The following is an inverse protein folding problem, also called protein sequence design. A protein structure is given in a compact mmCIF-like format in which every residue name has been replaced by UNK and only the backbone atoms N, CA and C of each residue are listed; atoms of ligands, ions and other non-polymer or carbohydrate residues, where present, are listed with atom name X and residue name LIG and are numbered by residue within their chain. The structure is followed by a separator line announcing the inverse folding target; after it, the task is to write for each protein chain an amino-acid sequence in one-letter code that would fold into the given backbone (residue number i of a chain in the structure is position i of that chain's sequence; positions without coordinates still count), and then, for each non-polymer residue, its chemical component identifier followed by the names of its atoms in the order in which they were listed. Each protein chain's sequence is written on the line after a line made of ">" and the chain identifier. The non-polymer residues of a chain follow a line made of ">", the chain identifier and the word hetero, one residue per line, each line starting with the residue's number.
data_IF_356081368207
#
_entry.id   IF_356081368207
#
_cell.length_a   1.000
_cell.length_b   1.000
_cell.length_c   1.000
_cell.angle_alpha   90.00
_cell.angle_beta   90.00
_cell.angle_gamma   90.00
#
_symmetry.space_group_name_H-M   'P 1'
#
loop_
_entity.id
_entity.type
_entity.pdbx_description
1 polymer ?
#
# COMPACT_ATOMS: atom_id res chain seq x y z
N UNK A 1 -39.00 9.00 58.23
CA UNK A 1 -37.77 9.50 57.73
C UNK A 1 -37.15 8.57 56.94
N UNK A 2 -37.22 7.15 56.85
CA UNK A 2 -36.37 6.41 56.04
C UNK A 2 -36.80 6.44 54.16
N UNK A 3 -37.91 7.03 53.97
CA UNK A 3 -38.00 7.14 53.07
C UNK A 3 -37.19 8.06 51.80
N UNK A 4 -37.38 9.50 52.67
CA UNK A 4 -36.31 10.70 52.42
C UNK A 4 -34.78 10.42 51.82
N UNK A 5 -34.16 9.37 52.56
CA UNK A 5 -32.91 9.00 52.63
C UNK A 5 -32.50 8.39 51.52
N UNK A 6 -33.58 7.09 51.10
CA UNK A 6 -33.52 6.44 49.91
C UNK A 6 -33.72 7.31 48.73
N UNK A 7 -34.54 8.31 48.76
CA UNK A 7 -34.81 9.38 47.17
C UNK A 7 -32.95 10.07 47.55
N UNK A 8 -32.92 10.78 48.28
CA UNK A 8 -31.22 11.35 47.90
C UNK A 8 -30.04 10.72 47.53
N UNK A 9 -30.33 9.49 47.85
CA UNK A 9 -28.74 8.92 47.68
C UNK A 9 -29.23 8.36 46.09
N UNK A 10 -30.50 8.04 45.52
CA UNK A 10 -30.76 7.67 44.06
C UNK A 10 -30.08 9.14 43.40
N UNK A 11 -30.83 10.04 43.80
CA UNK A 11 -30.49 11.40 43.27
C UNK A 11 -29.27 11.39 42.83
N UNK A 12 -28.26 11.31 44.22
CA UNK A 12 -27.06 11.58 44.52
C UNK A 12 -26.38 10.84 43.29
N UNK A 13 -26.07 9.53 43.50
CA UNK A 13 -25.95 8.23 42.82
C UNK A 13 -26.17 8.51 41.14
N UNK A 14 -27.15 8.86 41.12
CA UNK A 14 -27.69 9.52 39.06
C UNK A 14 -26.75 10.18 38.64
N UNK A 15 -26.84 11.70 39.65
CA UNK A 15 -25.94 13.01 39.33
C UNK A 15 -24.76 12.46 39.51
N UNK A 16 -23.87 11.68 39.87
CA UNK A 16 -22.57 11.30 40.10
C UNK A 16 -22.49 10.26 38.91
N UNK A 17 -23.12 9.45 38.34
CA UNK A 17 -23.22 8.08 36.87
C UNK A 17 -23.30 9.21 36.13
N UNK A 18 -23.83 10.69 35.77
CA UNK A 18 -24.16 11.22 35.14
C UNK A 18 -22.80 12.40 34.84
N UNK A 19 -22.55 12.79 35.96
CA UNK A 19 -21.32 13.78 36.06
C UNK A 19 -20.06 13.30 35.61
N UNK A 20 -20.32 11.31 36.20
CA UNK A 20 -19.15 10.79 35.52
C UNK A 20 -19.22 10.19 33.90
N UNK A 21 -20.34 10.16 33.36
CA UNK A 21 -20.42 10.19 31.87
C UNK A 21 -20.01 11.60 31.44
N UNK A 22 -20.04 12.87 31.87
CA UNK A 22 -19.75 14.28 31.23
C UNK A 22 -17.82 13.91 31.39
N UNK A 23 -17.21 13.31 31.99
CA UNK A 23 -16.11 13.39 32.08
C UNK A 23 -14.52 12.80 31.45
N UNK A 24 -14.86 11.68 30.81
CA UNK A 24 -13.46 10.96 30.74
C UNK A 24 -13.98 10.46 29.02
N UNK A 25 -13.65 11.60 27.80
CA UNK A 25 -13.76 11.19 26.32
C UNK A 25 -13.15 12.73 25.65
N UNK A 26 -12.39 12.81 25.91
CA UNK A 26 -11.81 14.52 25.23
C UNK A 26 -10.98 13.56 23.69
N UNK A 27 -11.85 13.47 22.71
CA UNK A 27 -11.54 12.54 21.95
C UNK A 27 -11.08 13.38 20.67
N UNK A 28 -9.73 13.44 20.14
CA UNK A 28 -9.79 14.63 19.61
C UNK A 28 -9.64 13.58 17.74
N UNK A 29 -10.18 14.52 17.05
CA UNK A 29 -10.46 13.97 15.80
C UNK A 29 -10.06 14.61 14.48
N UNK A 30 -9.11 13.33 13.61
CA UNK A 30 -8.12 13.73 12.89
C UNK A 30 -8.35 13.80 11.72
N UNK A 31 -8.34 14.34 10.82
CA UNK A 31 -8.45 14.54 9.14
C UNK A 31 -7.41 14.81 8.45
N UNK A 32 -7.43 14.07 7.33
CA UNK A 32 -6.36 14.54 6.37
C UNK A 32 -7.34 15.03 5.11
N UNK A 33 -6.59 16.34 4.87
CA UNK A 33 -7.54 16.66 3.60
C UNK A 33 -7.01 16.08 2.35
N UNK A 34 -6.04 16.46 2.58
CA UNK A 34 -5.18 16.58 1.20
C UNK A 34 -3.53 15.82 1.32
N UNK A 35 -2.95 14.82 0.59
CA UNK A 35 -1.85 14.38 0.38
C UNK A 35 -1.23 14.60 -0.93
N UNK A 36 -0.06 15.00 -0.98
CA UNK A 36 0.87 15.79 -2.37
C UNK A 36 1.75 14.96 -2.02
N UNK A 37 2.58 14.17 -3.03
CA UNK A 37 3.21 13.40 -3.50
C UNK A 37 4.23 12.97 -4.57
N UNK A 38 4.95 13.43 -5.73
CA UNK A 38 5.72 12.52 -7.14
C UNK A 38 5.24 11.38 -7.11
N UNK A 39 5.05 11.07 -8.23
CA UNK A 39 4.50 9.73 -8.77
C UNK A 39 5.64 9.46 -9.51
N UNK A 40 6.55 9.66 -9.41
CA UNK A 40 8.20 8.77 -10.40
C UNK A 40 9.35 9.85 -9.42
N UNK A 41 10.60 8.80 -9.13
CA UNK A 41 11.84 9.02 -8.57
C UNK A 41 12.81 8.40 -9.29
N UNK A 42 14.13 8.60 -9.11
CA UNK A 42 15.10 7.93 -9.26
C UNK A 42 15.57 6.98 -7.83
N UNK A 43 16.23 5.97 -7.88
CA UNK A 43 17.23 5.46 -7.04
C UNK A 43 17.65 5.94 -5.93
N UNK A 44 17.79 6.43 -4.69
CA UNK A 44 18.51 7.56 -4.24
C UNK A 44 17.85 8.76 -3.85
N UNK A 45 17.29 9.06 -4.67
CA UNK A 45 16.43 10.42 -4.02
C UNK A 45 15.84 10.68 -3.05
N UNK A 46 15.28 12.09 -2.58
CA UNK A 46 15.07 11.99 -1.76
C UNK A 46 13.65 13.03 -2.37
N UNK A 47 12.30 12.20 -1.89
CA UNK A 47 11.15 13.13 -2.41
C UNK A 47 10.22 13.91 -1.14
N UNK A 48 9.70 14.51 -1.27
CA UNK A 48 8.82 14.85 -0.22
C UNK A 48 7.27 14.82 -0.42
N UNK A 49 6.89 13.76 0.41
CA UNK A 49 5.69 13.93 0.70
C UNK A 49 4.87 15.01 1.43
N UNK A 50 3.59 16.10 0.78
CA UNK A 50 2.85 16.96 1.99
C UNK A 50 1.47 16.51 2.42
N UNK A 51 1.75 16.36 3.80
CA UNK A 51 0.36 15.67 4.15
C UNK A 51 -0.15 17.38 4.66
N UNK A 52 -1.58 17.50 4.06
CA UNK A 52 -2.29 18.27 5.20
C UNK A 52 -3.41 17.89 5.57
N UNK A 53 -3.87 18.81 6.85
CA UNK A 53 -3.88 17.81 7.78
C UNK A 53 -4.91 18.99 8.74
N UNK A 54 -5.94 19.04 9.43
CA UNK A 54 -6.69 19.25 10.59
C UNK A 54 -6.37 18.09 11.90
N UNK A 55 -6.78 18.70 12.96
CA UNK A 55 -7.21 17.95 14.32
C UNK A 55 -7.87 18.99 15.08
N UNK A 56 -9.01 18.52 15.75
CA UNK A 56 -9.53 19.03 16.96
C UNK A 56 -10.20 18.28 17.85
N UNK A 57 -10.40 18.90 19.42
CA UNK A 57 -10.56 18.42 20.02
C UNK A 57 -12.15 18.85 20.53
N UNK A 58 -13.10 17.90 20.94
CA UNK A 58 -14.37 18.39 21.39
C UNK A 58 -14.52 19.31 23.25
N UNK A 59 -13.29 18.38 23.81
CA UNK A 59 -13.65 18.96 25.25
C UNK A 59 -12.02 19.37 25.79
N UNK A 60 -11.83 19.75 26.55
CA UNK A 60 -10.92 20.30 27.84
C UNK A 60 -9.87 21.04 26.85
N UNK A 61 -9.01 21.06 27.45
CA UNK A 61 -7.59 21.45 26.99
C UNK A 61 -6.89 20.51 26.65
N UNK A 62 -5.93 20.31 24.99
CA UNK A 62 -5.76 18.91 24.78
C UNK A 62 -4.57 19.22 24.66
N UNK A 63 -3.80 18.23 25.18
CA UNK A 63 -1.69 18.53 25.04
C UNK A 63 -1.26 17.39 24.97
N UNK A 64 -1.18 17.08 23.82
CA UNK A 64 -0.66 15.87 23.20
C UNK A 64 0.48 15.61 21.98
N UNK A 65 1.27 14.60 21.70
CA UNK A 65 1.94 14.52 21.00
C UNK A 65 1.36 13.96 19.61
N UNK A 66 1.66 14.84 18.69
CA UNK A 66 1.16 14.74 17.18
C UNK A 66 2.28 12.89 16.77
N UNK A 67 1.48 11.74 16.53
CA UNK A 67 2.34 10.62 15.85
C UNK A 67 1.89 10.53 14.45
N UNK A 68 3.18 10.55 13.33
CA UNK A 68 3.26 10.30 11.97
C UNK A 68 3.87 8.86 11.82
N UNK A 69 2.68 8.06 10.92
CA UNK A 69 3.36 6.74 10.55
C UNK A 69 3.53 6.88 9.41
N UNK A 70 4.47 6.42 8.89
CA UNK A 70 4.71 6.12 7.28
C UNK A 70 5.08 4.72 7.09
N UNK A 71 4.11 4.21 5.52
CA UNK A 71 4.68 2.95 5.30
C UNK A 71 5.24 2.67 3.75
N UNK A 72 6.13 1.91 4.04
CA UNK A 72 7.62 2.04 2.76
C UNK A 72 7.94 0.85 2.30
N UNK A 73 8.73 0.27 1.25
CA UNK A 73 9.26 -1.07 1.54
C UNK A 73 10.40 -1.23 2.74
N UNK A 74 10.68 -2.36 3.30
CA UNK A 74 11.49 -2.60 4.26
C UNK A 74 12.95 -2.53 3.52
N UNK A 75 13.29 -2.48 2.35
CA UNK A 75 14.50 -2.39 1.73
C UNK A 75 15.44 -0.98 1.77
N UNK A 76 13.95 -0.08 2.48
CA UNK A 76 14.42 1.19 2.24
C UNK A 76 15.21 1.84 3.41
N UNK A 77 14.52 0.69 4.44
CA UNK A 77 15.48 1.13 5.85
C UNK A 77 14.58 2.72 6.63
N UNK A 78 13.29 2.71 6.53
CA UNK A 78 13.44 4.18 6.98
C UNK A 78 13.42 4.22 8.33
N UNK A 79 13.59 3.33 8.99
CA UNK A 79 13.53 2.68 10.32
C UNK A 79 15.03 3.53 10.82
N UNK A 80 16.05 3.93 9.89
CA UNK A 80 17.31 4.54 10.06
C UNK A 80 17.28 5.70 10.11
N UNK A 81 16.92 6.86 10.91
CA UNK A 81 16.95 8.33 11.04
C UNK A 81 17.54 9.09 9.82
N UNK A 82 18.21 8.74 8.99
CA UNK A 82 18.83 9.34 8.45
C UNK A 82 18.18 9.30 6.55
N UNK A 83 16.84 8.49 6.35
CA UNK A 83 15.93 8.01 5.53
C UNK A 83 14.96 8.48 5.43
N UNK A 84 14.37 9.26 6.39
CA UNK A 84 13.24 10.01 6.49
C UNK A 84 13.55 11.41 7.10
N UNK A 85 12.91 12.44 7.17
CA UNK A 85 12.55 13.48 7.99
C UNK A 85 11.35 14.22 7.85
N UNK A 86 10.66 14.22 8.99
CA UNK A 86 9.48 14.82 9.03
C UNK A 86 9.30 16.14 9.48
N UNK A 87 9.01 17.16 9.34
CA UNK A 87 8.92 18.55 9.57
C UNK A 87 7.22 19.16 9.68
N UNK A 88 6.84 19.61 10.76
CA UNK A 88 5.42 20.14 10.25
C UNK A 88 5.45 21.95 10.43
N UNK A 89 4.38 22.64 10.01
CA UNK A 89 4.17 24.06 9.92
C UNK A 89 2.66 24.19 9.81
N UNK A 90 2.03 24.63 10.99
CA UNK A 90 0.78 24.98 12.01
C UNK A 90 0.83 26.47 12.27
N UNK A 91 -0.48 27.37 10.98
CA UNK A 91 -0.01 28.52 11.29
C UNK A 91 -0.59 29.48 12.98
N UNK A 92 -1.00 27.90 13.96
CA UNK A 92 -1.10 28.68 14.89
C UNK A 92 -0.80 27.90 15.97
N UNK A 93 0.15 26.92 16.12
CA UNK A 93 0.94 25.91 16.68
C UNK A 93 2.81 25.98 16.65
N UNK A 94 2.96 27.12 15.36
CA UNK A 94 4.10 26.88 15.30
C UNK A 94 4.82 25.41 14.23
N UNK A 95 5.88 25.66 14.17
CA UNK A 95 6.39 24.19 13.39
C UNK A 95 7.89 23.72 14.26
N UNK A 96 8.08 22.55 13.61
CA UNK A 96 8.88 21.23 13.89
C UNK A 96 9.47 20.87 13.11
N UNK A 97 10.20 19.54 13.89
CA UNK A 97 11.04 18.44 13.46
C UNK A 97 10.37 17.27 13.98
N UNK A 98 9.81 16.39 14.17
CA UNK A 98 8.94 15.07 14.21
C UNK A 98 10.87 14.27 14.46
N UNK A 99 10.46 13.58 15.66
CA UNK A 99 11.53 12.60 16.22
C UNK A 99 10.75 11.24 15.82
N UNK A 100 11.84 9.73 15.89
CA UNK A 100 11.41 8.63 15.67
C UNK A 100 10.36 7.93 17.06
N UNK A 101 9.79 7.63 17.03
CA UNK A 101 9.63 6.98 18.15
C UNK A 101 10.67 5.28 18.64
N UNK A 102 11.08 5.63 19.74
CA UNK A 102 11.74 4.17 19.85
C UNK A 102 10.90 2.68 19.77
N UNK A 103 11.48 1.98 19.33
CA UNK A 103 10.46 0.57 19.65
C UNK A 103 10.28 -0.08 20.51
N UNK A 104 10.81 0.48 21.63
CA UNK A 104 10.30 0.36 23.49
C UNK A 104 9.30 0.64 23.65
N UNK A 105 8.83 2.06 22.87
CA UNK A 105 7.56 2.22 23.25
C UNK A 105 6.41 1.56 23.08
N UNK A 106 5.43 1.91 23.75
CA UNK A 106 4.06 0.73 23.76
C UNK A 106 3.40 1.53 22.91
N UNK A 107 2.69 1.33 21.74
CA UNK A 107 1.41 2.01 21.53
C UNK A 107 0.32 2.64 22.31
N UNK A 108 -0.82 4.22 22.21
CA UNK A 108 -1.37 3.65 22.90
C UNK A 108 -2.41 3.60 22.74
N UNK A 109 -3.63 2.44 23.56
CA UNK A 109 -4.35 1.60 23.60
C UNK A 109 -3.92 0.09 22.91
N UNK A 110 -3.17 0.30 22.88
CA UNK A 110 -3.05 -1.21 22.46
C UNK A 110 -3.09 -2.28 22.96
N UNK A 111 -3.66 -3.23 22.65
CA UNK A 111 -4.99 -4.57 23.65
C UNK A 111 -3.22 -5.21 24.21
N UNK A 112 -2.61 -5.58 23.42
CA UNK A 112 -1.27 -6.72 23.91
C UNK A 112 0.40 -5.82 23.64
N UNK A 113 -0.03 -4.74 24.64
CA UNK A 113 1.62 -4.52 24.68
C UNK A 113 2.67 -3.76 23.22
N UNK A 114 1.76 -4.43 22.23
CA UNK A 114 2.34 -3.92 20.62
C UNK A 114 3.06 -2.19 20.74
N UNK A 115 4.22 -2.30 20.45
CA UNK A 115 4.77 -1.14 20.14
C UNK A 115 4.23 -0.61 18.83
N UNK A 116 4.05 0.73 18.33
CA UNK A 116 3.46 1.75 17.43
C UNK A 116 3.57 0.96 16.32
N UNK A 117 4.74 -0.20 15.52
CA UNK A 117 5.31 -0.07 14.36
C UNK A 117 4.32 -1.54 14.34
N UNK A 118 4.41 -2.13 14.91
CA UNK A 118 3.65 -3.63 14.85
C UNK A 118 1.74 -3.34 15.12
N UNK A 119 1.22 -2.30 15.84
CA UNK A 119 0.13 -1.35 16.09
C UNK A 119 -0.23 -0.88 14.74
N UNK A 120 0.63 -0.47 14.23
CA UNK A 120 0.38 0.26 12.88
C UNK A 120 0.40 -0.96 11.33
N UNK A 121 0.73 -1.69 11.41
CA UNK A 121 0.75 -3.06 10.86
C UNK A 121 -0.20 -3.88 10.97
N UNK A 122 -0.38 -4.03 12.06
CA UNK A 122 -1.69 -5.22 12.58
C UNK A 122 -3.13 -4.11 12.15
N UNK A 123 -3.19 -3.00 12.45
CA UNK A 123 -4.44 -2.39 12.17
C UNK A 123 -4.78 -1.43 10.86
N UNK A 124 -3.46 -1.84 9.60
CA UNK A 124 -3.18 -0.92 8.75
C UNK A 124 -2.54 -2.12 7.60
N UNK A 125 -2.32 -3.28 7.89
CA UNK A 125 -1.81 -3.84 6.83
C UNK A 125 -0.24 -3.59 6.15
N UNK A 126 -0.19 -4.04 4.90
CA UNK A 126 0.55 -3.23 4.06
C UNK A 126 0.01 -1.92 2.92
N UNK A 127 -1.09 -1.21 3.54
CA UNK A 127 -2.25 -0.99 2.76
C UNK A 127 -2.58 -1.55 1.45
N UNK A 128 -2.86 -0.81 -0.03
CA UNK A 128 -3.44 -1.32 -0.76
C UNK A 128 -1.98 -1.67 -1.80
N UNK A 129 -0.79 -2.70 -0.87
CA UNK A 129 -0.23 -2.70 -1.77
C UNK A 129 -0.31 -4.53 -1.92
N UNK A 130 0.74 -5.05 -2.75
CA UNK A 130 0.19 -6.48 -2.83
C UNK A 130 1.57 -7.74 -2.45
N UNK A 131 2.61 -7.10 -2.21
CA UNK A 131 3.79 -7.83 -1.50
C UNK A 131 4.10 -7.22 -0.11
N UNK A 132 4.02 -8.24 1.08
CA UNK A 132 4.41 -8.42 2.20
C UNK A 132 6.22 -8.02 2.67
N UNK A 133 6.35 -7.30 2.41
CA UNK A 133 7.71 -6.92 2.43
C UNK A 133 7.93 -5.26 2.66
N UNK A 134 6.86 -4.83 3.93
CA UNK A 134 6.80 -3.26 3.83
C UNK A 134 6.81 -3.08 5.69
N UNK A 135 7.10 -1.87 5.82
CA UNK A 135 7.57 -1.55 7.04
C UNK A 135 6.89 -0.41 7.83
N UNK A 136 5.89 -0.16 9.25
CA UNK A 136 5.61 0.75 9.00
C UNK A 136 6.71 1.27 10.17
N UNK A 137 6.88 2.86 9.67
CA UNK A 137 7.99 3.59 10.74
C UNK A 137 7.12 4.74 11.40
N UNK A 138 7.32 4.39 12.58
CA UNK A 138 6.55 6.22 13.38
C UNK A 138 7.48 6.92 14.21
N UNK A 139 6.82 8.59 13.73
CA UNK A 139 7.51 9.08 14.48
C UNK A 139 6.49 10.63 15.27
N UNK A 140 6.63 10.95 15.93
CA UNK A 140 6.23 12.07 16.51
C UNK A 140 6.31 13.82 16.80
N UNK A 141 5.96 14.28 17.31
CA UNK A 141 6.18 15.57 17.67
C UNK A 141 7.17 15.70 19.17
N UNK A 142 8.34 16.29 18.82
CA UNK A 142 8.90 15.67 20.57
C UNK A 142 8.49 16.35 21.75
N UNK A 143 7.53 17.72 21.30
CA UNK A 143 6.79 18.63 22.49
C UNK A 143 5.24 17.98 22.34
N UNK A 144 4.54 18.54 23.74
CA UNK A 144 2.93 18.24 23.01
C UNK A 144 2.58 19.33 22.36
N UNK A 145 1.61 19.09 21.26
CA UNK A 145 0.77 20.85 20.85
C UNK A 145 -0.59 21.06 21.90
N UNK A 146 -0.31 21.50 21.75
CA UNK A 146 -1.78 21.95 23.00
C UNK A 146 -2.67 22.73 22.02
N UNK A 147 -4.16 22.69 22.40
CA UNK A 147 -5.31 22.97 21.71
C UNK A 147 -6.47 23.60 22.87
N UNK A 148 -7.46 23.88 22.82
CA UNK A 148 -8.94 24.44 23.53
C UNK A 148 -9.93 23.55 22.55
N UNK A 149 -10.66 23.49 23.57
CA UNK A 149 -12.18 22.93 23.34
C UNK A 149 -12.60 23.47 21.82
N UNK A 150 -12.51 22.72 20.91
CA UNK A 150 -13.30 22.88 19.39
C UNK A 150 -12.57 24.14 18.65
N UNK A 151 -11.16 23.96 19.16
CA UNK A 151 -10.15 24.75 18.49
C UNK A 151 -9.70 23.82 16.91
N UNK A 152 -9.88 24.30 15.84
CA UNK A 152 -9.64 23.29 14.20
C UNK A 152 -7.81 23.74 14.34
N UNK A 153 -6.82 23.20 14.94
CA UNK A 153 -5.86 23.25 14.23
C UNK A 153 -5.81 22.51 12.72
N UNK A 154 -5.16 23.68 11.75
CA UNK A 154 -4.39 23.17 10.68
C UNK A 154 -2.52 23.43 10.81
N UNK A 155 -2.77 22.04 9.99
CA UNK A 155 -1.13 21.89 10.32
C UNK A 155 -0.57 21.05 8.61
N UNK A 156 0.44 21.20 8.01
CA UNK A 156 0.65 20.39 6.96
C UNK A 156 2.29 20.37 7.34
N UNK A 157 2.08 18.78 7.20
CA UNK A 157 3.60 17.76 7.46
C UNK A 157 4.24 17.90 5.98
N UNK A 158 5.68 17.75 5.99
CA UNK A 158 6.39 17.49 4.86
C UNK A 158 7.29 16.44 5.67
N UNK A 159 6.95 15.22 5.00
CA UNK A 159 7.79 13.88 4.99
C UNK A 159 8.43 14.14 3.91
N UNK A 160 9.89 14.30 3.66
CA UNK A 160 10.93 13.98 3.28
C UNK A 160 11.56 12.27 3.50
N UNK A 161 11.64 11.69 2.24
CA UNK A 161 11.42 10.23 2.13
C UNK A 161 13.07 10.04 1.47
N UNK A 162 14.08 9.22 1.37
CA UNK A 162 15.39 8.79 0.41
C UNK A 162 14.83 7.34 0.08
N UNK A 163 14.15 7.36 -0.95
CA UNK A 163 13.83 6.13 -1.80
C UNK A 163 14.79 5.30 -2.45
N UNK A 164 14.18 3.96 -2.95
CA UNK A 164 14.91 2.98 -3.59
C UNK A 164 16.41 2.99 -2.87
N UNK A 165 16.68 2.91 -1.67
CA UNK A 165 18.21 2.93 -1.05
C UNK A 165 18.97 2.00 -1.69
N UNK A 166 18.15 0.57 -1.53
CA UNK A 166 18.30 -0.55 -1.99
C UNK A 166 19.03 -0.78 -3.53
N UNK A 167 18.60 0.45 -4.18
CA UNK A 167 18.83 0.73 -5.52
C UNK A 167 18.35 -0.12 -6.63
N UNK A 168 17.37 -0.32 -6.17
CA UNK A 168 16.04 -1.71 -7.27
C UNK A 168 15.01 -0.87 -7.64
N UNK A 169 14.87 -1.26 -8.93
CA UNK A 169 13.74 -0.62 -9.66
C UNK A 169 12.27 -1.37 -8.85
N UNK A 170 11.69 -0.36 -8.32
CA UNK A 170 10.38 -0.86 -7.70
C UNK A 170 9.27 0.48 -8.04
N UNK A 171 8.06 -0.18 -8.13
CA UNK A 171 6.80 0.26 -8.01
C UNK A 171 5.95 0.18 -6.40
N UNK A 172 5.72 1.53 -6.04
CA UNK A 172 5.34 1.33 -4.13
C UNK A 172 4.10 2.42 -3.84
N UNK A 173 3.05 1.78 -3.28
CA UNK A 173 2.21 2.85 -2.83
C UNK A 173 2.38 3.08 -1.20
N UNK A 174 3.14 4.44 -1.13
CA UNK A 174 3.56 4.45 0.14
C UNK A 174 2.05 4.84 1.15
N UNK A 175 1.99 4.78 2.84
CA UNK A 175 1.47 5.37 3.33
C UNK A 175 1.34 5.84 4.30
N UNK A 176 0.56 7.12 5.22
CA UNK A 176 0.58 7.42 5.79
C UNK A 176 -0.63 8.10 6.87
N UNK A 177 -0.07 7.49 7.97
CA UNK A 177 -1.10 7.54 9.31
C UNK A 177 -1.15 8.59 10.22
N UNK A 178 -1.73 9.26 10.77
CA UNK A 178 -1.72 10.35 11.89
C UNK A 178 -2.70 10.18 13.21
N UNK A 179 -2.07 10.03 13.98
CA UNK A 179 -3.02 10.07 15.23
C UNK A 179 -2.27 11.00 16.17
N UNK A 180 -2.72 10.97 17.47
CA UNK A 180 -1.92 11.21 19.07
C UNK A 180 -1.89 10.41 20.09
N UNK A 181 -0.77 10.41 21.01
CA UNK A 181 -0.21 9.78 21.69
C UNK A 181 -0.81 9.03 22.69
N UNK A 182 -1.88 9.25 22.85
CA UNK A 182 -3.02 9.07 24.03
C UNK A 182 -4.39 8.34 23.31
N UNK A 183 -4.79 8.42 22.54
CA UNK A 183 -5.76 7.83 21.90
C UNK A 183 -5.63 6.82 21.47
N UNK A 184 -3.85 7.19 20.40
CA UNK A 184 -3.46 6.37 19.64
C UNK A 184 -3.92 5.39 18.55
N UNK A 185 -3.91 4.36 18.19
CA UNK A 185 -4.72 3.29 17.09
C UNK A 185 -5.37 2.67 17.49
N UNK A 186 -6.70 2.83 17.90
CA UNK A 186 -7.85 2.06 18.46
C UNK A 186 -8.19 1.35 17.29
N UNK A 187 -8.83 -0.01 17.72
CA UNK A 187 -9.10 -1.12 17.06
C UNK A 187 -11.23 -0.67 16.80
N UNK A 188 -11.69 0.22 17.24
CA UNK A 188 -13.28 1.10 17.18
C UNK A 188 -13.44 2.20 16.73
N UNK A 189 -12.47 3.18 16.79
CA UNK A 189 -12.72 4.53 16.35
C UNK A 189 -11.71 4.71 14.68
N UNK A 190 -11.69 4.69 13.54
CA UNK A 190 -10.84 4.78 12.68
C UNK A 190 -10.46 6.35 12.13
N UNK A 191 -11.48 7.17 13.01
CA UNK A 191 -11.21 8.72 12.64
C UNK A 191 -10.03 9.28 13.85
N UNK A 192 -9.90 8.71 14.65
CA UNK A 192 -8.95 8.53 15.52
C UNK A 192 -7.01 8.72 15.26
N UNK A 193 -7.74 7.58 14.04
CA UNK A 193 -6.26 7.53 13.65
C UNK A 193 -6.55 7.73 11.79
N UNK A 194 -6.61 8.28 10.90
CA UNK A 194 -6.41 8.61 9.63
C UNK A 194 -5.56 7.78 8.69
N UNK A 195 -5.75 7.41 8.15
CA UNK A 195 -4.78 6.58 6.83
C UNK A 195 -4.87 7.18 5.42
N UNK A 196 -3.80 7.98 5.02
CA UNK A 196 -3.60 7.96 3.41
C UNK A 196 -2.98 6.87 2.72
N UNK A 197 -3.34 6.05 1.49
CA UNK A 197 -2.11 5.71 0.38
C UNK A 197 -2.50 6.57 -0.75
N UNK A 198 -0.96 7.02 -0.75
CA UNK A 198 -0.80 7.87 -2.16
C UNK A 198 -0.83 6.62 -3.12
N UNK A 199 -1.55 7.29 -4.65
CA UNK A 199 -0.93 6.52 -5.72
C UNK A 199 0.31 5.90 -5.78
N UNK A 200 0.75 5.25 -6.73
CA UNK A 200 1.29 4.62 -7.23
C UNK A 200 2.78 5.21 -7.26
N UNK A 201 3.97 5.12 -7.02
CA UNK A 201 5.34 5.52 -6.84
C UNK A 201 6.26 4.17 -7.67
N UNK A 202 6.76 5.13 -9.05
CA UNK A 202 7.50 4.55 -9.43
C UNK A 202 9.51 4.74 -9.14
N UNK A 203 9.93 4.16 -8.57
CA UNK A 203 11.15 4.67 -8.25
C UNK A 203 12.35 3.71 -9.37
N UNK A 204 12.99 4.35 -10.28
CA UNK A 204 13.70 3.77 -11.74
C UNK A 204 15.42 3.59 -10.96
N UNK A 205 15.70 2.62 -10.39
CA UNK A 205 16.31 1.52 -9.77
C UNK A 205 17.50 0.52 -10.83
N UNK A 206 17.84 -0.10 -10.58
CA UNK A 206 18.34 -1.32 -11.89
C UNK A 206 17.59 -2.59 -10.53
N UNK A 207 17.88 -3.81 -12.17
CA UNK A 207 17.39 -4.75 -11.81
C UNK A 207 15.90 -5.17 -12.48
N UNK A 208 15.59 -6.11 -12.07
CA UNK A 208 14.28 -6.51 -12.25
C UNK A 208 13.01 -5.42 -11.62
N UNK A 209 11.80 -5.27 -12.08
CA UNK A 209 10.79 -4.36 -11.29
C UNK A 209 10.49 -5.06 -10.22
N UNK A 210 10.27 -4.78 -8.92
CA UNK A 210 10.01 -5.02 -8.09
C UNK A 210 8.62 -4.95 -7.70
N UNK A 211 7.61 -4.78 -7.93
CA UNK A 211 5.96 -4.28 -8.32
C UNK A 211 5.09 -4.64 -6.64
N UNK A 212 5.04 -3.73 -5.78
CA UNK A 212 4.33 -3.84 -4.84
C UNK A 212 2.80 -3.00 -5.09
N UNK A 213 2.72 -2.06 -6.15
CA UNK A 213 1.30 -1.39 -6.56
C UNK A 213 0.27 -2.42 -7.31
N UNK A 214 1.04 -3.48 -8.11
CA UNK A 214 0.41 -4.40 -8.76
C UNK A 214 0.17 -5.42 -8.05
N UNK A 215 -1.36 -6.56 -9.14
CA UNK A 215 -0.94 -7.39 -8.54
C UNK A 215 -0.61 -8.86 -9.52
N UNK A 216 0.30 -9.86 -9.23
CA UNK A 216 0.72 -10.77 -9.81
C UNK A 216 0.05 -11.70 -10.16
N UNK A 217 -1.13 -10.92 -11.39
CA UNK A 217 -2.21 -11.97 -12.09
C UNK A 217 -1.64 -13.22 -12.83
N UNK A 218 -0.57 -13.40 -13.42
CA UNK A 218 0.53 -14.29 -14.39
C UNK A 218 1.35 -15.03 -12.73
N UNK A 219 1.81 -16.20 -13.14
CA UNK A 219 3.02 -16.98 -12.80
C UNK A 219 3.43 -17.60 -13.51
N UNK A 220 4.93 -17.53 -14.00
CA UNK A 220 5.62 -18.45 -14.93
C UNK A 220 6.31 -19.74 -14.31
N UNK A 221 6.12 -20.52 -15.06
CA UNK A 221 6.91 -21.92 -14.85
C UNK A 221 7.59 -22.55 -16.26
N UNK A 222 9.22 -22.78 -15.90
CA UNK A 222 10.22 -22.04 -14.83
C UNK A 222 10.01 -20.74 -15.27
N UNK A 223 10.60 -20.09 -13.97
CA UNK A 223 10.62 -18.71 -14.23
C UNK A 223 11.33 -17.88 -14.76
N UNK A 224 12.84 -18.70 -15.06
CA UNK A 224 13.83 -18.86 -16.04
C UNK A 224 13.71 -19.49 -16.97
N UNK A 225 13.62 -19.47 -18.72
CA UNK A 225 13.24 -20.01 -19.70
C UNK A 225 14.35 -19.71 -21.02
N UNK A 226 14.77 -20.37 -21.40
CA UNK A 226 15.31 -20.09 -22.76
C UNK A 226 13.91 -20.51 -24.02
N UNK A 227 13.76 -19.57 -25.15
CA UNK A 227 12.82 -19.59 -26.56
C UNK A 227 12.57 -21.23 -26.68
N UNK A 228 13.67 -21.87 -26.25
CA UNK A 228 13.73 -23.23 -27.18
C UNK A 228 13.36 -24.40 -26.07
N UNK A 229 12.92 -23.66 -24.74
CA UNK A 229 11.98 -24.83 -23.01
C UNK A 229 10.79 -24.26 -23.32
N UNK A 230 10.07 -25.47 -22.76
CA UNK A 230 8.77 -25.06 -22.34
C UNK A 230 8.21 -24.02 -21.38
N UNK A 231 7.39 -23.45 -22.20
CA UNK A 231 7.41 -22.38 -21.14
C UNK A 231 5.80 -22.74 -20.44
N UNK A 232 4.99 -22.47 -19.08
CA UNK A 232 3.71 -22.75 -18.52
C UNK A 232 3.55 -20.82 -17.79
N UNK A 233 2.78 -20.63 -18.30
CA UNK A 233 1.58 -19.20 -18.03
C UNK A 233 0.27 -19.97 -16.96
N UNK A 234 0.17 -19.13 -15.68
CA UNK A 234 -0.58 -19.01 -15.17
C UNK A 234 -1.49 -18.01 -15.08
N UNK A 235 -2.35 -18.12 -14.81
CA UNK A 235 -3.29 -16.66 -14.76
C UNK A 235 -4.42 -17.12 -13.61
N UNK A 236 -4.39 -16.30 -12.81
CA UNK A 236 -5.12 -16.48 -11.85
C UNK A 236 -6.30 -15.24 -11.70
N UNK A 237 -7.52 -15.45 -12.45
CA UNK A 237 -8.84 -14.43 -12.05
C UNK A 237 -9.20 -14.58 -11.05
N UNK A 238 -9.37 -14.72 -9.48
CA UNK A 238 -9.83 -14.84 -8.32
C UNK A 238 -9.18 -13.43 -7.81
N UNK A 239 -7.67 -13.43 -8.22
CA UNK A 239 -7.17 -12.15 -7.04
C UNK A 239 -7.61 -10.82 -6.48
N UNK A 240 -7.94 -10.62 -7.81
CA UNK A 240 -8.81 -9.16 -8.34
C UNK A 240 -9.72 -9.27 -9.11
N UNK A 241 -10.96 -8.30 -9.13
CA UNK A 241 -11.96 -7.88 -10.42
C UNK A 241 -11.51 -7.51 -11.39
N UNK A 242 -11.18 -9.00 -12.67
CA UNK A 242 -10.87 -8.01 -14.07
C UNK A 242 -11.69 -8.04 -14.78
N UNK A 243 -11.41 -7.57 -15.71
CA UNK A 243 -12.98 -7.64 -16.92
C UNK A 243 -13.09 -8.73 -17.37
N UNK A 244 -11.95 -9.69 -16.97
CA UNK A 244 -12.58 -11.18 -17.85
C UNK A 244 -12.87 -12.04 -16.65
N UNK A 245 -13.67 -11.78 -15.11
CA UNK A 245 -14.77 -12.43 -14.80
C UNK A 245 -15.48 -12.98 -15.14
N UNK A 246 -15.85 -14.44 -14.70
CA UNK A 246 -16.56 -15.14 -14.98
C UNK A 246 -16.59 -15.65 -16.75
N UNK A 247 -15.31 -15.54 -17.05
CA UNK A 247 -15.12 -15.86 -18.18
C UNK A 247 -13.96 -17.39 -18.24
N UNK A 248 -14.46 -18.03 -18.64
CA UNK A 248 -14.02 -19.44 -18.44
C UNK A 248 -13.00 -19.71 -19.78
N UNK A 249 -13.87 -19.49 -20.95
CA UNK A 249 -12.88 -19.67 -22.20
C UNK A 249 -12.07 -18.06 -22.68
N UNK A 250 -11.05 -18.83 -22.28
CA UNK A 250 -9.51 -17.26 -21.89
C UNK A 250 -8.80 -17.74 -22.98
N UNK A 251 -8.14 -17.07 -23.41
CA UNK A 251 -6.87 -17.14 -24.56
C UNK A 251 -6.00 -16.22 -24.35
N UNK A 252 -4.39 -16.62 -24.83
CA UNK A 252 -3.11 -16.48 -24.97
C UNK A 252 -3.44 -15.20 -26.02
N UNK A 253 -2.96 -14.27 -26.53
CA UNK A 253 -2.82 -12.81 -27.24
C UNK A 253 -1.29 -12.59 -26.66
N UNK A 254 -0.24 -13.04 -27.88
CA UNK A 254 1.37 -12.75 -27.74
C UNK A 254 1.97 -11.98 -28.93
N UNK A 255 2.97 -11.25 -28.76
CA UNK A 255 4.06 -11.01 -29.49
C UNK A 255 5.40 -10.94 -29.19
N UNK A 256 5.86 -11.82 -30.21
CA UNK A 256 7.31 -12.55 -29.73
C UNK A 256 8.34 -11.39 -30.49
N UNK A 257 9.52 -10.97 -29.39
CA UNK A 257 10.72 -10.21 -30.32
C UNK A 257 11.83 -10.54 -30.40
N UNK A 258 12.41 -10.98 -31.74
CA UNK A 258 13.25 -12.13 -32.06
C UNK A 258 15.15 -10.81 -32.50
N UNK A 259 15.81 -11.85 -31.70
CA UNK A 259 17.09 -11.20 -31.76
C UNK A 259 17.77 -9.93 -33.26
N UNK A 260 16.67 -10.61 -34.25
CA UNK A 260 16.73 -9.68 -35.61
C UNK A 260 16.14 -8.26 -35.66
N UNK A 261 15.53 -8.08 -34.20
CA UNK A 261 14.62 -7.44 -34.21
C UNK A 261 13.34 -7.57 -35.06
N UNK A 262 12.78 -8.51 -35.26
CA UNK A 262 11.15 -8.83 -36.26
C UNK A 262 10.51 -8.82 -34.51
N UNK A 263 9.31 -8.71 -34.82
CA UNK A 263 8.22 -8.70 -34.23
C UNK A 263 6.85 -9.91 -34.62
N UNK A 264 6.37 -10.69 -34.17
CA UNK A 264 5.90 -11.82 -34.39
C UNK A 264 4.34 -12.21 -33.44
N UNK A 265 3.71 -11.80 -33.71
CA UNK A 265 1.89 -11.69 -33.24
C UNK A 265 1.22 -13.44 -33.43
N UNK A 266 0.78 -13.68 -32.47
CA UNK A 266 -0.02 -14.92 -32.39
C UNK A 266 -1.44 -14.54 -31.21
N UNK A 267 -2.35 -13.99 -31.56
CA UNK A 267 -3.44 -13.18 -31.30
C UNK A 267 -4.89 -14.09 -31.57
N UNK A 268 -4.75 -15.50 -32.12
CA UNK A 268 -5.99 -15.84 -32.67
C UNK A 268 -6.67 -16.99 -31.29
N UNK A 269 -7.86 -16.72 -31.39
CA UNK A 269 -8.96 -17.68 -30.02
C UNK A 269 -9.44 -18.49 -30.56
N UNK A 270 -8.09 -19.84 -30.59
CA UNK A 270 -8.46 -21.10 -30.91
C UNK A 270 -7.42 -21.91 -30.38
N UNK A 271 -7.42 -23.27 -30.37
CA UNK A 271 -6.73 -24.44 -29.18
C UNK A 271 -5.61 -23.85 -28.83
N UNK A 272 -4.66 -23.42 -30.08
CA UNK A 272 -3.10 -23.32 -29.74
C UNK A 272 -3.18 -22.07 -28.68
N UNK A 273 -4.37 -21.04 -28.34
CA UNK A 273 -3.93 -20.29 -27.35
C UNK A 273 -4.88 -20.27 -26.51
N UNK A 274 -5.37 -21.76 -26.36
CA UNK A 274 -6.62 -21.68 -25.23
C UNK A 274 -5.85 -22.02 -23.57
N UNK A 275 -6.11 -21.23 -22.58
CA UNK A 275 -5.56 -21.79 -21.15
C UNK A 275 -6.55 -22.88 -20.94
N UNK A 276 -6.03 -23.57 -20.33
CA UNK A 276 -7.20 -24.91 -19.77
C UNK A 276 -7.25 -24.22 -18.33
N UNK A 277 -8.60 -24.49 -17.51
CA UNK A 277 -9.20 -24.30 -16.16
C UNK A 277 -8.77 -25.39 -15.35
N UNK A 278 -7.56 -24.99 -14.43
CA UNK A 278 -6.76 -26.29 -13.24
C UNK A 278 -7.82 -26.27 -12.63
N UNK A 279 -8.05 -24.99 -11.85
CA UNK A 279 -8.84 -25.45 -10.72
C UNK A 279 -9.96 -23.77 -10.52
N UNK A 280 -11.11 -23.93 -9.47
CA UNK A 280 -12.36 -22.78 -10.26
C UNK A 280 -11.68 -21.59 -10.47
N UNK A 281 -11.24 -21.19 -11.64
CA UNK A 281 -10.84 -19.50 -12.04
C UNK A 281 -9.64 -19.51 -12.05
N UNK A 282 -8.88 -20.27 -11.98
CA UNK A 282 -7.38 -20.29 -11.89
C UNK A 282 -6.90 -21.27 -13.66
N UNK A 283 -6.15 -20.44 -14.48
CA UNK A 283 -6.39 -20.87 -15.84
C UNK A 283 -4.40 -21.04 -16.32
N UNK A 284 -4.64 -22.27 -16.98
CA UNK A 284 -2.73 -22.25 -17.61
C UNK A 284 -2.45 -22.67 -19.05
N UNK A 285 -2.02 -22.30 -19.23
CA UNK A 285 -1.11 -22.83 -20.90
C UNK A 285 0.65 -23.11 -20.94
N UNK A 286 0.86 -24.07 -21.30
CA UNK A 286 1.86 -24.62 -21.87
C UNK A 286 2.18 -25.00 -23.12
N UNK A 287 3.20 -24.10 -23.43
CA UNK A 287 3.74 -24.45 -24.81
C UNK A 287 5.14 -24.08 -25.35
N UNK A 288 5.48 -24.53 -26.54
CA UNK A 288 7.39 -24.16 -26.38
C UNK A 288 7.06 -22.59 -27.55
N UNK A 289 7.84 -22.14 -27.59
CA UNK A 289 7.51 -20.39 -27.57
C UNK A 289 8.37 -20.57 -29.48
N UNK A 290 9.61 -21.10 -29.80
CA UNK A 290 9.55 -21.37 -30.66
C UNK A 290 8.52 -22.18 -32.04
N UNK A 291 7.76 -22.89 -31.14
CA UNK A 291 6.89 -23.65 -32.33
C UNK A 291 4.99 -22.63 -32.03
N UNK A 292 5.01 -21.73 -30.78
CA UNK A 292 3.89 -20.76 -31.26
C UNK A 292 4.20 -20.12 -31.82
N UNK A 293 4.99 -19.13 -32.34
CA UNK A 293 5.42 -18.49 -33.34
C UNK A 293 5.95 -18.45 -34.28
N UNK A 294 6.24 -19.62 -34.87
CA UNK A 294 6.41 -20.83 -35.86
C UNK A 294 8.23 -20.06 -36.52
N UNK A 295 9.16 -20.33 -35.24
CA UNK A 295 10.57 -19.20 -35.26
C UNK A 295 11.21 -19.91 -36.58
N UNK A 296 11.83 -18.88 -37.43
CA UNK A 296 12.72 -20.03 -38.59
C UNK A 296 14.05 -20.19 -37.71
N UNK A 297 14.95 -21.25 -38.05
CA UNK A 297 15.89 -21.58 -38.02
C UNK A 297 17.06 -20.48 -37.86
N UNK A 298 18.13 -20.43 -36.99
CA UNK A 298 18.65 -19.28 -36.61
C UNK A 298 17.95 -18.02 -35.70
N UNK A 299 16.44 -18.13 -35.86
CA UNK A 299 16.42 -16.76 -35.40
C UNK A 299 16.40 -16.94 -33.46
N UNK A 300 16.19 -16.31 -32.91
CA UNK A 300 16.29 -16.32 -31.42
C UNK A 300 15.05 -15.64 -30.78
N UNK A 301 13.99 -16.07 -30.20
CA UNK A 301 13.13 -15.04 -29.29
C UNK A 301 13.93 -14.44 -27.95
N UNK A 302 13.98 -12.86 -28.04
CA UNK A 302 14.42 -12.77 -26.64
C UNK A 302 13.59 -12.21 -25.30
N UNK A 303 12.57 -11.98 -25.99
CA UNK A 303 11.69 -11.62 -24.96
C UNK A 303 9.61 -11.77 -25.81
N UNK A 304 8.78 -11.99 -25.12
CA UNK A 304 7.22 -12.29 -25.48
C UNK A 304 6.56 -10.80 -24.23
N UNK A 305 5.80 -10.08 -25.09
CA UNK A 305 4.49 -9.29 -24.78
C UNK A 305 3.62 -9.89 -24.94
N UNK A 306 2.96 -10.42 -23.66
CA UNK A 306 1.08 -11.07 -23.88
C UNK A 306 0.12 -10.12 -22.96
N UNK A 307 -1.26 -10.70 -23.26
CA UNK A 307 -2.51 -10.45 -22.95
C UNK A 307 -2.77 -11.60 -22.42
N UNK A 308 -4.09 -11.76 -21.74
CA UNK A 308 -5.21 -13.05 -21.44
C UNK A 308 -6.37 -11.74 -22.24
N UNK A 309 -6.92 -13.19 -22.59
CA UNK A 309 -8.41 -12.24 -23.60
C UNK A 309 -9.79 -13.47 -23.36
N UNK A 310 -10.85 -12.83 -23.56
CA UNK A 310 -11.87 -13.73 -23.64
C UNK A 310 -12.04 -13.76 -25.17
N UNK A 311 -13.04 -15.21 -25.16
CA UNK A 311 -12.86 -16.06 -26.83
C UNK A 311 -13.41 -14.76 -28.03
N UNK A 312 -13.82 -13.88 -27.59
CA UNK A 312 -14.15 -12.74 -28.67
C UNK A 312 -12.67 -11.88 -29.16
N UNK A 313 -11.80 -11.86 -28.09
CA UNK A 313 -10.63 -10.67 -28.15
C UNK A 313 -11.08 -9.79 -27.91
N UNK A 314 -12.05 -9.30 -27.78
CA UNK A 314 -12.10 -7.76 -27.56
C UNK A 314 -12.21 -7.45 -25.82
N UNK A 315 -12.12 -8.15 -25.17
CA UNK A 315 -11.70 -8.20 -23.95
C UNK A 315 -10.24 -8.76 -23.45
N UNK A 316 -9.45 -7.34 -22.50
CA UNK A 316 -7.97 -7.93 -23.07
C UNK A 316 -7.49 -7.75 -21.24
N UNK A 317 -6.84 -8.64 -20.59
CA UNK A 317 -5.91 -8.13 -19.07
C UNK A 317 -4.31 -8.32 -19.23
N UNK A 318 -4.17 -7.54 -19.34
CA UNK A 318 -2.92 -7.38 -19.32
C UNK A 318 -1.72 -6.99 -17.46
N UNK A 319 -0.82 -6.71 -17.62
CA UNK A 319 0.14 -6.16 -16.40
C UNK A 319 -1.12 -5.52 -15.14
N UNK A 320 -1.12 -5.85 -14.19
CA UNK A 320 -1.21 -5.45 -12.85
C UNK A 320 -3.04 -5.04 -13.29
N UNK A 321 -3.93 -5.86 -14.10
CA UNK A 321 -4.94 -5.42 -14.60
C UNK A 321 -4.86 -4.30 -15.58
N UNK A 322 -3.99 -3.47 -16.49
CA UNK A 322 -4.07 -2.48 -17.35
C UNK A 322 -4.27 -3.10 -18.69
N UNK A 323 -3.98 -2.06 -19.68
CA UNK A 323 -3.76 -2.18 -21.40
C UNK A 323 -2.49 -2.59 -21.45
N UNK A 324 -1.26 -2.28 -20.40
CA UNK A 324 0.31 -2.88 -20.67
C UNK A 324 0.25 -4.16 -20.81
N UNK A 325 0.89 -4.98 -21.91
CA UNK A 325 1.04 -6.36 -21.69
C UNK A 325 1.84 -6.88 -20.47
N UNK A 326 1.48 -8.14 -19.84
CA UNK A 326 2.85 -8.83 -19.41
C UNK A 326 4.39 -9.30 -20.37
N UNK A 327 5.12 -9.17 -19.69
CA UNK A 327 6.38 -9.33 -20.52
C UNK A 327 7.08 -10.65 -19.63
N UNK A 328 7.74 -11.68 -20.74
CA UNK A 328 8.04 -12.14 -20.44
C UNK A 328 10.12 -12.22 -21.43
N UNK A 329 11.32 -12.42 -20.38
CA UNK A 329 12.54 -12.65 -21.05
C UNK A 329 13.06 -13.87 -21.21
N UNK A 330 13.46 -14.15 -22.48
CA UNK A 330 13.96 -15.59 -22.56
C UNK A 330 15.43 -15.35 -22.54
N UNK A 331 16.12 -15.74 -21.11
CA UNK A 331 17.67 -15.77 -20.98
C UNK A 331 18.03 -16.72 -19.71
N UNK A 332 19.41 -17.20 -19.90
CA UNK A 332 19.47 -18.07 -19.19
C UNK A 332 20.07 -17.50 -17.77
N UNK A 333 20.36 -16.06 -17.72
CA UNK A 333 20.89 -15.52 -16.49
C UNK A 333 19.74 -14.87 -15.27
#
# INVERSE_FOLDING_TARGET
>A
MIRRLRSSRKSLLRNLTLGMLILLLSNCEFFINSLEQPTSANAGDVITAKLDMNFQTEQGPYSKRIVVGVLAPRAWKLGQNQNVKITYTSENKGSGTLVPIPASVVAAKAKNGENWATRMKNRFGIGPNYIDDMEWVPFWTPANIETTPFENVHAVFSVQIKVGVDGANTSVKLGYVVCNDDDGIGDDDIKLSPVKYADCLEVKGEGDLIDFCNPSLTSLNPTKALDNDYQTISYNNVLIDTQLKGNHDLYLCATAHTSDGKSINVCAQNETSKLMETDPNQFQITFWPRKLFNVEAGQTITSMDYFITNKAGNIKVGYGNTDAPFTIKFACE
#
